data_IF_880351053225
#
_entry.id   IF_880351053225
#
_cell.length_a   1.000
_cell.length_b   1.000
_cell.length_c   1.000
_cell.angle_alpha   90.00
_cell.angle_beta   90.00
_cell.angle_gamma   90.00
#
_symmetry.space_group_name_H-M   'P 1'
#
loop_
_entity.id
_entity.type
_entity.pdbx_description
1 polymer ?
#
# COMPACT_ATOMS: atom_id res chain seq x y z
N UNK A 1 4.69 -34.21 -7.40
CA UNK A 1 4.85 -34.87 -6.11
C UNK A 1 6.60 -34.38 -6.18
N UNK A 2 7.39 -34.44 -6.89
CA UNK A 2 8.63 -34.27 -6.64
C UNK A 2 8.74 -32.19 -6.15
N UNK A 3 7.85 -31.47 -6.19
CA UNK A 3 7.54 -30.42 -6.32
C UNK A 3 7.34 -29.99 -4.72
N UNK A 4 6.52 -31.32 -4.18
CA UNK A 4 5.81 -31.10 -3.13
C UNK A 4 6.97 -30.97 -1.76
N UNK A 5 8.12 -31.65 -2.10
CA UNK A 5 9.33 -31.73 -1.20
C UNK A 5 10.26 -31.07 -0.76
N UNK A 6 9.75 -30.08 -2.14
CA UNK A 6 11.09 -28.90 -2.34
C UNK A 6 11.24 -27.72 -1.36
N UNK A 7 11.93 -27.46 -0.30
CA UNK A 7 11.90 -26.33 1.09
C UNK A 7 11.54 -25.36 0.23
N UNK A 8 11.37 -24.93 -0.85
CA UNK A 8 10.89 -23.72 -1.24
C UNK A 8 10.02 -23.19 -2.25
N UNK A 9 8.95 -24.52 -2.66
CA UNK A 9 8.14 -24.02 -3.17
C UNK A 9 6.95 -23.75 -2.33
N UNK A 10 6.54 -22.36 -2.71
CA UNK A 10 5.09 -21.98 -2.39
C UNK A 10 4.00 -22.49 -2.96
N UNK A 11 2.51 -22.57 -1.99
CA UNK A 11 1.39 -22.78 -2.22
C UNK A 11 0.37 -22.00 -2.06
N UNK A 12 -0.75 -21.69 -2.66
CA UNK A 12 -1.46 -20.82 -2.98
C UNK A 12 -2.53 -21.30 -2.22
N UNK A 13 -3.63 -20.53 -1.26
CA UNK A 13 -4.98 -20.94 -0.80
C UNK A 13 -5.34 -20.00 -1.35
N UNK A 14 -7.24 -19.87 -1.88
CA UNK A 14 -7.94 -19.01 -1.71
C UNK A 14 -9.07 -18.96 -0.97
N UNK A 15 -8.94 -17.76 -0.18
CA UNK A 15 -10.52 -17.62 0.23
C UNK A 15 -11.43 -16.73 -0.24
N UNK A 16 -12.52 -17.22 -0.64
CA UNK A 16 -13.19 -16.76 -1.54
C UNK A 16 -14.81 -16.38 -0.66
N UNK A 17 -15.17 -15.15 -1.61
CA UNK A 17 -16.71 -14.64 -1.00
C UNK A 17 -17.71 -16.18 -0.79
N UNK A 18 -18.33 -16.21 0.03
CA UNK A 18 -19.75 -17.25 -0.32
C UNK A 18 -20.38 -16.86 -1.27
N UNK A 19 -21.28 -15.35 -1.43
CA UNK A 19 -21.78 -14.92 -2.63
C UNK A 19 -20.63 -13.86 -3.78
N UNK A 20 -19.54 -14.27 -4.24
CA UNK A 20 -19.16 -13.47 -5.36
C UNK A 20 -19.86 -12.73 -5.77
N UNK A 21 -19.22 -10.92 -5.95
CA UNK A 21 -19.43 -10.50 -7.20
C UNK A 21 -19.21 -11.17 -8.38
N UNK A 22 -20.21 -10.57 -9.74
CA UNK A 22 -19.76 -11.11 -10.62
C UNK A 22 -20.25 -10.11 -12.02
N UNK A 23 -20.11 -10.34 -13.11
CA UNK A 23 -20.01 -9.02 -14.37
C UNK A 23 -20.64 -10.06 -15.66
N UNK A 24 -21.65 -9.52 -15.82
CA UNK A 24 -22.42 -9.89 -16.87
C UNK A 24 -21.75 -9.98 -18.40
N UNK A 25 -21.49 -10.94 -18.58
CA UNK A 25 -20.70 -11.06 -19.94
C UNK A 25 -20.69 -12.32 -20.51
N UNK A 26 -21.34 -12.15 -21.84
CA UNK A 26 -21.52 -13.63 -22.70
C UNK A 26 -20.68 -14.06 -23.46
N UNK A 27 -19.04 -13.59 -23.44
CA UNK A 27 -18.15 -13.70 -23.64
C UNK A 27 -17.31 -15.14 -23.12
N UNK A 28 -17.51 -15.20 -21.76
CA UNK A 28 -17.67 -16.00 -20.75
C UNK A 28 -18.32 -16.99 -20.76
N UNK A 29 -17.60 -18.54 -20.21
CA UNK A 29 -18.67 -19.57 -20.25
C UNK A 29 -19.28 -19.30 -19.06
N UNK A 30 -20.83 -19.79 -18.98
CA UNK A 30 -21.69 -19.34 -18.31
C UNK A 30 -21.86 -18.05 -17.91
N UNK A 31 -22.10 -17.18 -19.26
CA UNK A 31 -22.55 -15.78 -18.90
C UNK A 31 -22.31 -14.69 -18.13
N UNK A 32 -20.95 -14.83 -17.22
CA UNK A 32 -20.60 -14.57 -16.47
C UNK A 32 -19.53 -14.45 -16.15
N UNK A 33 -18.77 -13.63 -15.18
CA UNK A 33 -16.69 -13.67 -14.94
C UNK A 33 -17.11 -13.16 -13.78
N UNK A 34 -16.10 -13.83 -12.84
CA UNK A 34 -16.14 -13.47 -11.45
C UNK A 34 -14.34 -12.90 -11.28
N UNK A 35 -14.03 -12.46 -10.13
CA UNK A 35 -12.71 -12.36 -9.96
C UNK A 35 -11.68 -13.41 -9.96
N UNK A 36 -12.29 -14.65 -9.46
CA UNK A 36 -11.61 -16.00 -9.46
C UNK A 36 -11.40 -16.27 -10.56
N UNK A 37 -12.12 -16.54 -11.58
CA UNK A 37 -11.89 -16.47 -13.34
C UNK A 37 -11.34 -16.02 -13.51
N UNK A 38 -11.54 -14.66 -13.41
CA UNK A 38 -10.28 -13.65 -14.12
C UNK A 38 -8.48 -13.76 -13.54
N UNK A 39 -8.90 -14.15 -12.26
CA UNK A 39 -7.10 -14.77 -11.39
C UNK A 39 -6.94 -15.91 -12.43
N UNK A 40 -7.92 -16.71 -13.01
CA UNK A 40 -7.45 -18.43 -13.50
C UNK A 40 -6.89 -18.02 -14.85
N UNK A 41 -7.14 -16.90 -15.46
CA UNK A 41 -7.49 -16.56 -17.00
C UNK A 41 -6.29 -15.82 -17.01
N UNK A 42 -5.86 -14.45 -16.30
CA UNK A 42 -5.05 -14.00 -16.18
C UNK A 42 -3.62 -14.12 -15.30
N UNK A 43 -3.69 -14.55 -13.87
CA UNK A 43 -3.07 -14.79 -12.99
C UNK A 43 -3.07 -16.23 -12.37
N UNK A 44 -2.79 -17.05 -13.45
CA UNK A 44 -2.72 -18.36 -12.73
C UNK A 44 -1.92 -18.87 -11.48
N UNK A 45 -0.93 -18.35 -11.46
CA UNK A 45 -0.12 -18.05 -9.93
C UNK A 45 -0.77 -18.07 -9.09
N UNK A 46 -2.02 -16.95 -8.92
CA UNK A 46 -2.77 -16.82 -7.68
C UNK A 46 -4.08 -17.83 -7.56
N UNK A 47 -3.89 -18.78 -8.50
CA UNK A 47 -5.33 -19.11 -8.43
C UNK A 47 -5.20 -20.73 -7.14
N UNK A 48 -6.26 -20.76 -6.41
CA UNK A 48 -6.47 -21.68 -5.87
C UNK A 48 -5.18 -23.47 -6.18
N UNK A 49 -4.55 -23.49 -5.22
CA UNK A 49 -3.60 -25.05 -5.39
C UNK A 49 -2.06 -24.68 -6.28
N UNK A 50 -1.93 -23.69 -6.52
CA UNK A 50 -1.24 -23.21 -7.50
C UNK A 50 0.51 -23.23 -6.55
N UNK A 51 1.40 -23.94 -7.41
CA UNK A 51 2.75 -23.66 -6.62
C UNK A 51 3.75 -23.20 -7.57
N UNK A 52 4.44 -22.71 -6.89
CA UNK A 52 5.74 -21.60 -7.45
C UNK A 52 6.63 -21.98 -6.58
N UNK A 53 8.24 -21.69 -7.59
CA UNK A 53 9.85 -22.32 -7.01
C UNK A 53 10.14 -20.55 -6.24
N UNK A 54 10.02 -20.49 -4.84
CA UNK A 54 10.97 -19.21 -4.78
C UNK A 54 12.23 -19.17 -4.61
N UNK A 55 13.25 -18.10 -4.26
CA UNK A 55 14.72 -18.71 -4.40
C UNK A 55 15.04 -19.45 -3.68
N UNK A 56 16.00 -20.70 -4.00
CA UNK A 56 16.55 -21.72 -3.30
C UNK A 56 17.09 -21.13 -1.78
N UNK A 57 17.98 -20.55 -1.95
CA UNK A 57 18.62 -19.78 -0.56
C UNK A 57 17.80 -19.13 0.58
N UNK A 58 16.80 -18.46 0.35
CA UNK A 58 15.65 -17.69 0.48
C UNK A 58 14.51 -18.63 1.31
N UNK A 59 14.83 -19.55 2.22
CA UNK A 59 14.26 -20.77 2.60
C UNK A 59 12.96 -20.43 3.09
N UNK A 60 12.98 -19.48 3.77
CA UNK A 60 11.22 -19.05 4.70
C UNK A 60 11.70 -17.37 4.69
N UNK A 61 10.02 -17.82 5.48
CA UNK A 61 10.05 -16.10 5.46
C UNK A 61 11.50 -14.71 5.91
N UNK A 62 11.84 -15.80 7.27
CA UNK A 62 12.79 -14.80 7.57
C UNK A 62 14.11 -14.31 6.66
N UNK A 63 14.07 -15.06 6.02
CA UNK A 63 15.47 -14.74 5.08
C UNK A 63 14.88 -14.10 3.84
N UNK A 64 13.59 -14.75 2.91
CA UNK A 64 12.59 -13.33 2.07
C UNK A 64 13.03 -11.87 3.25
N UNK A 65 12.30 -11.95 3.97
CA UNK A 65 12.13 -10.32 4.53
C UNK A 65 13.73 -9.83 4.97
N UNK A 66 14.49 -9.94 5.34
CA UNK A 66 16.20 -9.87 5.68
C UNK A 66 16.49 -9.71 4.17
N UNK A 67 16.32 -10.37 3.76
CA UNK A 67 16.68 -9.85 1.80
C UNK A 67 16.40 -8.80 1.35
N UNK A 68 14.81 -8.36 1.37
CA UNK A 68 14.47 -7.30 1.05
C UNK A 68 14.83 -6.08 2.05
N UNK A 69 15.10 -6.12 3.17
CA UNK A 69 15.43 -5.09 4.37
C UNK A 69 17.14 -4.66 3.63
N UNK A 70 17.89 -5.88 3.36
CA UNK A 70 19.79 -5.35 3.16
C UNK A 70 20.02 -5.79 1.70
N UNK A 71 19.40 -6.08 0.78
CA UNK A 71 20.03 -5.68 -0.05
C UNK A 71 19.66 -4.59 -1.22
N UNK A 72 20.62 -3.90 -1.21
CA UNK A 72 20.22 -2.82 -2.20
C UNK A 72 19.96 -3.04 -3.77
N UNK A 73 18.59 -2.79 -3.87
CA UNK A 73 18.00 -2.77 -5.18
C UNK A 73 18.55 -1.38 -5.94
N UNK A 74 19.39 -0.67 -5.63
CA UNK A 74 19.47 0.71 -6.33
C UNK A 74 19.20 0.73 -8.02
N UNK A 75 20.24 0.19 -8.73
CA UNK A 75 20.45 -0.60 -9.86
C UNK A 75 18.97 -0.66 -10.47
N UNK A 76 18.04 -1.55 -9.79
CA UNK A 76 17.48 -2.29 -10.24
C UNK A 76 16.10 -1.74 -10.52
N UNK A 77 15.86 -1.87 -11.38
CA UNK A 77 13.96 -1.13 -11.91
C UNK A 77 13.96 0.39 -11.57
N UNK A 78 15.33 0.74 -12.31
CA UNK A 78 15.29 2.32 -12.16
C UNK A 78 13.80 3.67 -12.36
N UNK A 79 13.11 3.64 -12.10
CA UNK A 79 12.29 4.46 -12.60
C UNK A 79 12.40 6.15 -12.75
N UNK A 80 12.22 6.84 -13.44
CA UNK A 80 12.17 8.46 -13.74
C UNK A 80 10.73 8.99 -13.36
N UNK A 81 11.03 9.88 -11.92
CA UNK A 81 9.71 10.30 -11.87
C UNK A 81 9.74 11.74 -11.15
N UNK A 82 8.61 12.30 -11.73
CA UNK A 82 8.22 14.06 -11.74
C UNK A 82 7.44 13.62 -10.64
N UNK A 83 7.22 15.11 -9.58
CA UNK A 83 6.92 15.02 -8.16
C UNK A 83 6.14 16.27 -8.07
N UNK A 84 4.86 15.98 -7.62
CA UNK A 84 3.79 16.75 -7.40
C UNK A 84 3.63 16.84 -6.12
N UNK A 85 3.71 18.15 -5.49
CA UNK A 85 3.09 18.79 -4.11
C UNK A 85 2.02 18.59 -3.62
N UNK A 86 1.51 17.49 -2.67
CA UNK A 86 -0.04 17.71 -2.65
C UNK A 86 0.04 18.84 -1.45
N UNK A 87 -1.23 19.63 -1.53
CA UNK A 87 -1.52 20.68 -0.53
C UNK A 87 -2.96 20.30 0.11
N UNK A 88 -2.62 19.63 1.50
CA UNK A 88 -3.70 19.35 1.94
C UNK A 88 -4.76 20.16 2.85
N UNK A 89 -6.62 20.07 3.11
CA UNK A 89 -6.67 21.25 3.49
C UNK A 89 -6.47 21.95 5.24
N UNK A 90 -5.43 21.21 5.48
CA UNK A 90 -4.99 21.24 7.19
C UNK A 90 -3.66 21.96 6.98
N UNK A 91 -3.70 22.45 5.70
CA UNK A 91 -1.72 23.41 5.56
C UNK A 91 -1.20 22.47 5.28
N UNK A 92 -0.77 20.77 5.77
CA UNK A 92 0.27 20.27 5.52
C UNK A 92 0.49 19.75 4.02
N UNK A 93 1.56 19.35 3.61
CA UNK A 93 2.10 18.64 2.29
C UNK A 93 2.10 17.54 2.43
N UNK A 94 1.86 16.68 1.39
CA UNK A 94 2.17 15.59 0.95
C UNK A 94 3.07 15.41 -0.52
N UNK A 95 3.81 14.36 -0.73
CA UNK A 95 4.14 14.22 -2.58
C UNK A 95 3.64 13.12 -3.29
N UNK A 96 3.06 13.12 -4.43
CA UNK A 96 2.51 12.48 -5.46
C UNK A 96 4.05 12.00 -6.33
N UNK A 97 4.87 10.86 -6.65
CA UNK A 97 5.94 11.05 -7.22
C UNK A 97 5.31 9.92 -9.13
N UNK A 98 4.94 11.04 -9.87
CA UNK A 98 4.67 10.22 -11.17
C UNK A 98 5.34 9.58 -12.15
N UNK A 99 5.12 8.07 -12.66
CA UNK A 99 6.37 7.86 -13.36
C UNK A 99 6.47 8.69 -14.90
N UNK A 100 7.63 8.95 -15.28
CA UNK A 100 7.92 9.10 -16.20
C UNK A 100 8.97 8.72 -17.43
N UNK A 101 8.70 8.54 -18.96
CA UNK A 101 10.01 7.90 -19.67
C UNK A 101 10.84 8.08 -19.50
N UNK A 102 11.63 9.44 -19.21
CA UNK A 102 12.44 10.30 -19.00
C UNK A 102 12.57 11.49 -18.68
N UNK A 103 13.70 11.92 -17.70
CA UNK A 103 13.75 13.64 -17.48
C UNK A 103 14.57 14.46 -18.38
N UNK A 104 14.30 15.27 -18.84
CA UNK A 104 15.06 16.39 -19.54
C UNK A 104 15.29 17.31 -18.70
N UNK A 105 16.53 17.52 -18.70
CA UNK A 105 17.28 18.46 -17.90
C UNK A 105 16.79 19.76 -18.04
N UNK A 106 16.79 20.27 -19.68
CA UNK A 106 16.63 21.74 -19.64
C UNK A 106 15.16 21.91 -19.68
N UNK A 107 14.25 21.19 -19.73
CA UNK A 107 12.67 21.35 -19.63
C UNK A 107 12.23 20.94 -18.32
N UNK A 108 12.70 19.68 -17.54
CA UNK A 108 12.41 19.62 -15.96
C UNK A 108 13.30 20.43 -14.94
N UNK A 109 14.36 21.41 -15.02
CA UNK A 109 15.22 21.77 -14.68
C UNK A 109 15.33 22.41 -13.29
N UNK A 110 15.70 22.69 -12.52
CA UNK A 110 16.26 23.15 -11.30
C UNK A 110 15.12 23.70 -9.90
N UNK A 111 13.50 23.70 -10.56
CA UNK A 111 12.71 24.23 -10.35
C UNK A 111 12.40 23.27 -8.64
N UNK A 112 12.77 23.96 -7.95
CA UNK A 112 12.10 23.08 -6.05
C UNK A 112 11.13 24.29 -5.60
N UNK A 113 9.74 23.68 -4.88
CA UNK A 113 8.88 24.21 -4.95
C UNK A 113 9.54 24.73 -2.99
N UNK A 114 8.59 25.71 -2.71
CA UNK A 114 9.32 26.54 -1.37
C UNK A 114 9.05 25.98 -0.64
N UNK A 115 8.46 25.11 0.06
CA UNK A 115 8.12 24.05 1.16
C UNK A 115 9.04 22.78 0.86
N UNK A 116 10.01 22.56 -0.49
CA UNK A 116 10.93 21.31 -0.35
C UNK A 116 11.62 22.18 -0.27
N UNK A 117 12.41 23.20 -0.15
CA UNK A 117 13.82 23.60 -0.37
C UNK A 117 15.02 22.98 0.50
N UNK A 118 14.31 22.23 1.35
CA UNK A 118 15.09 21.65 2.98
C UNK A 118 15.70 20.31 2.72
N UNK A 119 15.27 19.71 0.85
CA UNK A 119 15.28 18.09 0.83
C UNK A 119 15.83 18.43 -0.49
N UNK A 120 16.95 17.06 -0.52
CA UNK A 120 17.31 16.72 -2.23
C UNK A 120 16.79 15.95 -2.40
N UNK A 121 16.72 15.55 -3.78
CA UNK A 121 16.22 14.68 -4.55
C UNK A 121 17.22 13.89 -5.31
N UNK A 122 16.90 12.61 -5.61
CA UNK A 122 18.18 11.79 -6.34
C UNK A 122 17.71 12.00 -8.11
N UNK A 123 18.85 11.80 -8.63
CA UNK A 123 18.68 12.50 -9.95
C UNK A 123 17.64 11.58 -10.86
N UNK A 124 17.21 10.80 -10.37
CA UNK A 124 15.88 10.40 -10.94
C UNK A 124 14.98 11.12 -10.84
N UNK A 125 15.00 11.75 -10.13
CA UNK A 125 13.42 12.66 -9.65
C UNK A 125 13.84 14.23 -10.31
N UNK A 126 12.42 14.78 -10.44
CA UNK A 126 12.52 16.46 -10.36
C UNK A 126 10.95 16.67 -10.02
N UNK A 127 10.90 18.07 -10.08
CA UNK A 127 9.59 18.51 -9.48
C UNK A 127 8.39 18.99 -10.64
N UNK A 128 7.59 18.83 -10.53
CA UNK A 128 6.68 19.41 -11.57
C UNK A 128 6.68 21.23 -11.39
N UNK A 129 6.61 21.74 -12.15
CA UNK A 129 6.53 23.17 -12.17
C UNK A 129 5.15 23.60 -12.26
N UNK A 130 4.58 24.78 -11.61
CA UNK A 130 3.39 24.71 -10.99
C UNK A 130 2.36 24.68 -13.27
N UNK A 131 2.92 25.42 -14.23
CA UNK A 131 2.36 25.02 -15.40
C UNK A 131 2.94 24.12 -16.16
N UNK A 132 3.77 23.24 -15.80
CA UNK A 132 3.92 21.85 -16.28
C UNK A 132 2.32 21.10 -17.29
N UNK A 133 2.34 20.99 -18.28
CA UNK A 133 1.59 20.62 -18.98
C UNK A 133 1.31 18.68 -18.72
N UNK A 134 2.14 18.35 -18.31
CA UNK A 134 1.89 16.76 -18.33
C UNK A 134 0.91 16.71 -16.86
N UNK A 135 0.40 17.85 -16.00
CA UNK A 135 -0.47 18.02 -14.45
C UNK A 135 -1.51 17.51 -15.03
N UNK A 136 -1.61 17.91 -16.18
CA UNK A 136 -3.00 17.12 -16.81
C UNK A 136 -3.12 16.80 -18.13
N UNK A 137 -4.34 15.78 -18.02
CA UNK A 137 -4.69 15.38 -19.37
C UNK A 137 -5.75 14.85 -19.45
N UNK A 138 -6.60 14.55 -21.05
CA UNK A 138 -7.91 14.01 -21.18
C UNK A 138 -7.33 12.70 -21.71
N UNK A 139 -6.57 12.28 -21.88
CA UNK A 139 -6.56 11.01 -21.76
C UNK A 139 -7.12 9.68 -21.07
N UNK A 140 -7.59 8.60 -21.96
CA UNK A 140 -8.41 7.70 -21.13
C UNK A 140 -7.45 6.61 -20.24
N UNK A 141 -5.91 6.34 -20.47
CA UNK A 141 -4.81 5.45 -19.67
C UNK A 141 -5.32 5.72 -18.63
N UNK A 142 -5.43 4.13 -18.39
CA UNK A 142 -5.86 3.37 -16.43
C UNK A 142 -4.24 3.93 -15.49
N UNK A 143 -4.11 4.28 -14.54
CA UNK A 143 -3.61 4.63 -13.79
C UNK A 143 -3.41 4.11 -12.35
N UNK A 144 -2.33 3.63 -12.05
CA UNK A 144 -2.13 2.60 -10.49
C UNK A 144 -1.70 3.65 -9.65
N UNK A 145 -2.07 3.80 -8.61
CA UNK A 145 -1.85 4.49 -7.69
C UNK A 145 -0.90 3.49 -6.67
N UNK A 146 -0.09 4.08 -6.00
CA UNK A 146 0.91 3.21 -5.12
C UNK A 146 1.25 3.47 -4.13
N UNK A 147 0.46 3.14 -3.09
CA UNK A 147 1.06 3.01 -1.25
C UNK A 147 1.89 2.46 -0.72
N UNK A 148 3.13 3.00 -0.17
CA UNK A 148 4.51 2.48 0.27
C UNK A 148 3.93 2.16 1.74
N UNK A 149 5.10 1.21 2.17
CA UNK A 149 5.21 0.46 3.57
C UNK A 149 5.49 1.22 4.62
N UNK A 150 5.90 1.04 5.71
CA UNK A 150 6.03 2.48 6.99
C UNK A 150 7.21 2.67 6.75
N UNK A 151 7.52 4.17 6.61
CA UNK A 151 8.16 4.85 6.36
C UNK A 151 8.98 5.29 4.66
N UNK A 152 8.84 4.19 4.42
CA UNK A 152 9.39 3.96 2.62
C UNK A 152 8.79 5.38 1.69
N UNK A 153 8.38 5.04 0.48
CA UNK A 153 8.58 5.84 -0.86
C UNK A 153 8.24 5.10 -2.02
N UNK A 154 8.30 6.19 -2.87
CA UNK A 154 8.57 5.73 -4.50
C UNK A 154 9.88 5.10 -4.57
N UNK A 155 11.11 5.48 -3.96
CA UNK A 155 11.94 4.66 -3.65
C UNK A 155 12.13 3.31 -3.75
N UNK A 156 11.14 2.57 -2.73
CA UNK A 156 11.52 1.68 -2.62
C UNK A 156 11.44 0.47 -3.49
N UNK A 157 12.12 -0.67 -3.42
CA UNK A 157 12.38 -1.57 -4.97
C UNK A 157 11.11 -2.31 -4.98
N UNK A 158 10.22 -2.89 -4.04
CA UNK A 158 8.97 -3.45 -4.79
C UNK A 158 7.97 -2.50 -5.23
N UNK A 159 7.93 -0.83 -5.18
CA UNK A 159 7.01 0.21 -5.31
C UNK A 159 7.66 -0.22 -7.02
N UNK A 160 8.89 0.49 -6.89
CA UNK A 160 9.81 0.35 -8.23
C UNK A 160 9.40 -0.83 -9.16
N UNK A 161 9.86 -1.25 -8.85
CA UNK A 161 9.40 -2.99 -9.63
C UNK A 161 7.73 -2.87 -9.99
N UNK A 162 6.64 -2.93 -9.34
CA UNK A 162 5.46 -2.86 -9.68
C UNK A 162 5.34 -1.41 -10.89
N UNK A 163 6.01 -0.26 -10.61
CA UNK A 163 5.89 0.39 -11.54
C UNK A 163 6.68 0.41 -12.84
N UNK A 164 7.66 0.05 -12.57
CA UNK A 164 8.33 -0.38 -14.35
C UNK A 164 7.44 -1.42 -15.15
N UNK A 165 7.37 -2.50 -14.44
CA UNK A 165 6.69 -3.07 -15.09
C UNK A 165 5.32 -3.37 -15.40
N UNK A 166 4.02 -2.35 -14.50
CA UNK A 166 2.89 -1.81 -15.37
C UNK A 166 3.06 -1.00 -16.75
N UNK A 167 3.99 0.25 -16.72
CA UNK A 167 4.07 1.17 -17.30
C UNK A 167 4.53 0.80 -18.50
N UNK A 168 5.56 -0.13 -18.64
CA UNK A 168 6.31 -0.56 -19.52
C UNK A 168 5.79 -1.64 -20.54
N UNK A 169 4.97 -2.58 -19.75
CA UNK A 169 4.52 -3.82 -20.64
C UNK A 169 3.15 -4.02 -20.72
N UNK A 170 1.81 -2.83 -19.45
CA UNK A 170 0.85 -3.00 -19.82
C UNK A 170 -0.19 -1.46 -19.99
N UNK A 171 1.16 -0.19 -20.45
CA UNK A 171 -0.15 0.64 -21.03
C UNK A 171 -0.75 1.34 -19.56
N UNK A 172 -0.14 1.25 -18.72
CA UNK A 172 -1.19 1.98 -17.26
C UNK A 172 0.42 3.26 -17.54
N UNK A 173 -0.81 4.25 -16.77
CA UNK A 173 0.29 5.01 -15.89
C UNK A 173 0.54 4.69 -14.55
N UNK A 174 1.32 4.86 -13.83
CA UNK A 174 1.95 4.94 -12.24
C UNK A 174 2.15 5.85 -11.02
N UNK A 175 1.85 6.33 -10.40
CA UNK A 175 2.12 7.39 -9.56
C UNK A 175 2.18 6.52 -8.02
N UNK A 176 2.91 6.99 -7.00
CA UNK A 176 3.21 6.54 -5.97
C UNK A 176 3.23 7.82 -5.14
N UNK A 177 2.24 7.57 -4.16
CA UNK A 177 1.26 8.20 -3.34
C UNK A 177 2.76 8.03 -1.90
N UNK A 178 3.61 9.36 -1.39
CA UNK A 178 4.40 9.62 -0.43
C UNK A 178 3.56 9.70 0.99
N UNK A 179 3.24 9.35 1.80
CA UNK A 179 3.27 9.90 2.94
C UNK A 179 3.57 11.07 3.75
N UNK A 180 3.21 11.92 4.65
CA UNK A 180 3.94 12.72 4.73
C UNK A 180 5.06 12.60 5.63
N UNK A 181 6.23 13.60 5.09
CA UNK A 181 7.50 13.31 5.48
C UNK A 181 8.41 12.16 5.42
N UNK A 182 7.70 11.43 4.45
CA UNK A 182 8.62 10.30 4.02
C UNK A 182 9.01 10.69 2.09
N UNK A 183 10.20 9.44 1.68
CA UNK A 183 10.58 10.01 0.38
C UNK A 183 11.44 11.14 0.79
N UNK A 184 12.51 11.75 1.37
CA UNK A 184 12.76 13.08 1.29
C UNK A 184 11.72 14.57 1.04
N UNK A 185 10.50 14.30 1.24
CA UNK A 185 9.55 15.49 1.57
C UNK A 185 9.68 15.96 2.92
N UNK A 186 9.07 17.19 2.81
CA UNK A 186 9.18 17.96 4.04
C UNK A 186 8.35 18.26 4.21
N UNK A 187 7.51 17.99 6.05
CA UNK A 187 5.94 18.71 6.35
C UNK A 187 6.20 19.93 6.73
N UNK A 188 4.62 20.28 6.40
CA UNK A 188 4.64 22.22 6.82
C UNK A 188 3.79 22.42 8.24
N UNK A 189 3.47 20.92 8.41
CA UNK A 189 2.11 21.07 9.73
C UNK A 189 3.15 20.06 10.85
N UNK A 190 2.67 20.09 11.85
CA UNK A 190 3.53 19.03 13.09
C UNK A 190 2.69 18.05 13.24
N UNK A 191 2.58 16.95 11.92
CA UNK A 191 1.54 16.22 11.44
C UNK A 191 2.66 15.06 10.75
N UNK A 192 3.14 13.83 10.74
CA UNK A 192 3.20 13.13 9.86
C UNK A 192 1.76 12.18 9.57
N UNK A 193 1.79 10.77 9.94
CA UNK A 193 0.97 9.84 9.10
C UNK A 193 0.74 8.62 10.02
N UNK A 194 -0.03 7.78 9.83
CA UNK A 194 -0.56 6.59 10.52
C UNK A 194 -1.21 5.61 9.74
N UNK A 195 -1.78 4.04 10.01
CA UNK A 195 -2.39 3.28 8.99
C UNK A 195 -4.09 3.96 8.99
N UNK A 196 -4.70 4.45 9.62
CA UNK A 196 -5.94 5.14 9.70
C UNK A 196 -6.01 6.23 9.17
N UNK A 197 -4.98 7.24 8.95
CA UNK A 197 -4.83 8.69 7.95
C UNK A 197 -5.66 8.34 6.76
N UNK A 198 -6.15 8.18 6.00
CA UNK A 198 -7.22 8.21 4.89
C UNK A 198 -7.49 9.23 4.51
N UNK A 199 -7.30 10.87 4.96
CA UNK A 199 -7.64 11.92 4.25
C UNK A 199 -6.79 12.56 3.09
N UNK A 200 -5.77 11.87 3.52
CA UNK A 200 -4.41 12.53 2.67
C UNK A 200 -4.20 11.71 1.07
N UNK A 201 -5.20 10.34 1.25
CA UNK A 201 -5.29 9.41 -0.01
C UNK A 201 -6.48 10.06 -0.62
N UNK A 202 -7.49 10.23 0.09
CA UNK A 202 -8.52 10.83 -0.28
C UNK A 202 -8.57 12.18 -1.19
N UNK A 203 -7.62 13.08 -0.41
CA UNK A 203 -7.57 14.21 -1.20
C UNK A 203 -6.38 14.21 -2.64
N UNK A 204 -5.62 12.91 -2.72
CA UNK A 204 -4.68 12.46 -3.82
C UNK A 204 -5.85 12.05 -4.73
N UNK A 205 -6.67 11.32 -4.47
CA UNK A 205 -7.81 10.38 -5.16
C UNK A 205 -8.71 11.70 -6.24
N UNK A 206 -8.94 12.56 -5.16
CA UNK A 206 -10.03 13.91 -6.08
C UNK A 206 -9.06 14.90 -6.72
N UNK A 207 -7.42 15.14 -6.48
CA UNK A 207 -7.03 15.72 -7.65
C UNK A 207 -6.23 15.22 -8.57
N UNK A 208 -5.84 13.77 -8.70
CA UNK A 208 -6.08 12.94 -9.90
C UNK A 208 -7.20 12.73 -10.84
N UNK A 209 -8.62 13.54 -10.52
CA UNK A 209 -9.38 12.96 -10.80
C UNK A 209 -10.19 14.20 -11.44
N UNK A 210 -9.63 15.55 -10.68
CA UNK A 210 -9.59 16.33 -11.08
C UNK A 210 -8.49 16.87 -12.29
N UNK A 211 -7.48 16.32 -12.32
CA UNK A 211 -6.59 17.11 -12.93
C UNK A 211 -6.37 16.01 -14.59
N UNK A 212 -6.93 14.26 -14.14
CA UNK A 212 -7.20 12.96 -15.44
C UNK A 212 -8.55 12.90 -15.60
N UNK A 213 -9.97 13.06 -15.33
CA UNK A 213 -10.81 13.09 -15.57
C UNK A 213 -11.20 11.68 -16.04
N UNK A 214 -10.90 11.23 -17.07
CA UNK A 214 -10.72 10.11 -17.96
C UNK A 214 -10.27 8.84 -17.63
N UNK A 215 -8.95 8.85 -16.86
CA UNK A 215 -8.09 7.99 -16.58
C UNK A 215 -9.15 7.05 -15.26
N UNK A 216 -9.08 5.82 -15.74
CA UNK A 216 -9.94 4.85 -14.31
C UNK A 216 -8.68 4.40 -13.68
N UNK A 217 -8.84 4.75 -12.07
CA UNK A 217 -8.43 4.81 -11.33
C UNK A 217 -7.89 3.34 -10.67
N UNK A 218 -6.94 2.88 -10.68
CA UNK A 218 -6.34 1.50 -9.57
C UNK A 218 -5.64 2.30 -8.64
N UNK A 219 -5.65 0.79 -7.40
CA UNK A 219 -4.99 1.18 -6.41
C UNK A 219 -4.30 0.12 -5.67
N UNK A 220 -2.78 0.23 -5.25
CA UNK A 220 -2.07 -0.80 -4.95
C UNK A 220 -1.38 -0.74 -3.39
N UNK A 221 -1.67 -1.34 -2.44
CA UNK A 221 -1.10 -1.12 -1.22
C UNK A 221 -0.14 -1.95 -0.47
N UNK A 222 1.11 -1.70 -0.01
CA UNK A 222 1.97 -2.89 0.28
C UNK A 222 2.29 -2.47 2.01
N UNK A 223 1.87 -3.38 2.62
CA UNK A 223 2.29 -3.23 4.28
C UNK A 223 1.54 -2.21 5.04
N UNK A 224 1.96 -1.07 5.45
CA UNK A 224 0.78 0.01 6.12
C UNK A 224 0.24 0.30 4.98
N UNK A 225 1.04 0.85 3.83
CA UNK A 225 -0.11 1.65 2.56
C UNK A 225 -1.46 0.51 2.70
N UNK A 226 -0.73 -0.89 2.28
CA UNK A 226 -2.00 -1.61 2.44
C UNK A 226 -3.19 -1.31 3.60
N UNK A 227 -3.02 -1.11 4.62
CA UNK A 227 -3.85 -0.76 5.64
C UNK A 227 -4.65 0.65 5.38
N UNK A 228 -3.62 1.78 4.96
CA UNK A 228 -4.41 2.70 5.12
C UNK A 228 -5.39 2.71 3.73
N UNK A 229 -4.70 2.18 2.12
CA UNK A 229 -5.77 1.84 1.28
C UNK A 229 -6.95 0.86 1.64
N UNK A 230 -6.93 -0.12 2.27
CA UNK A 230 -7.94 -0.80 2.88
C UNK A 230 -9.03 0.23 4.00
N UNK A 231 -8.66 0.66 4.97
CA UNK A 231 -9.25 1.87 5.09
C UNK A 231 -9.87 2.70 4.71
N UNK A 232 -9.16 3.41 3.67
CA UNK A 232 -9.94 4.35 2.61
C UNK A 232 -11.28 3.74 1.54
N UNK A 233 -10.51 2.84 1.14
CA UNK A 233 -11.68 1.79 0.48
C UNK A 233 -12.92 1.67 0.88
N UNK A 234 -12.58 1.01 2.27
CA UNK A 234 -13.77 0.91 3.05
C UNK A 234 -14.69 2.00 3.50
N UNK A 235 -14.27 3.21 3.82
CA UNK A 235 -14.74 4.74 4.08
C UNK A 235 -15.61 5.03 3.23
N UNK A 236 -15.27 4.53 1.52
CA UNK A 236 -15.77 5.42 0.67
C UNK A 236 -17.22 4.52 0.19
N UNK A 237 -16.94 3.09 0.70
CA UNK A 237 -17.58 1.82 -0.05
C UNK A 237 -18.73 2.40 -1.07
N UNK A 238 -19.16 2.28 -1.53
CA UNK A 238 -19.82 2.48 -3.00
C UNK A 238 -19.68 4.01 -3.56
N UNK A 239 -19.10 4.63 -2.64
CA UNK A 239 -18.48 6.16 -3.51
C UNK A 239 -17.08 6.04 -4.04
N UNK A 240 -16.30 4.90 -3.77
CA UNK A 240 -14.96 4.70 -4.19
C UNK A 240 -15.04 5.01 -5.53
N UNK A 241 -14.00 5.58 -6.31
CA UNK A 241 -13.49 5.91 -7.38
C UNK A 241 -12.53 5.43 -8.04
N UNK A 242 -11.89 3.92 -7.41
CA UNK A 242 -11.19 3.29 -7.73
C UNK A 242 -11.97 1.91 -8.17
N UNK A 243 -11.30 1.41 -9.19
CA UNK A 243 -11.85 0.41 -10.15
C UNK A 243 -11.42 -1.16 -9.55
N UNK A 244 -10.42 -1.33 -9.16
CA UNK A 244 -9.88 -2.79 -8.32
C UNK A 244 -9.00 -2.17 -7.16
N UNK A 245 -8.51 -2.59 -6.24
CA UNK A 245 -7.60 -2.63 -5.18
C UNK A 245 -6.99 -3.64 -4.66
N UNK A 246 -5.55 -3.50 -4.55
CA UNK A 246 -4.79 -4.66 -4.16
C UNK A 246 -3.97 -4.37 -3.14
N UNK A 247 -4.16 -4.98 -1.86
CA UNK A 247 -3.56 -5.12 -1.06
C UNK A 247 -2.21 -6.08 -0.70
N UNK A 248 -1.12 -5.95 -0.18
CA UNK A 248 0.01 -7.13 -0.25
C UNK A 248 0.64 -6.81 1.02
N UNK A 249 0.88 -8.00 1.62
CA UNK A 249 1.47 -7.90 3.16
C UNK A 249 0.41 -7.32 4.42
N UNK A 250 -0.86 -7.09 4.10
CA UNK A 250 -1.39 -6.40 5.26
C UNK A 250 -1.22 -6.68 6.23
N UNK A 251 -1.05 -5.64 7.46
CA UNK A 251 -1.15 -6.09 9.03
C UNK A 251 -2.65 -5.37 9.19
N UNK A 252 -3.62 -6.88 8.92
CA UNK A 252 -4.76 -6.61 9.03
C UNK A 252 -5.73 -5.99 10.60
N UNK A 253 -4.69 -6.63 11.64
CA UNK A 253 -5.36 -6.18 13.16
C UNK A 253 -3.72 -5.92 13.49
N UNK A 254 -3.85 -4.32 13.88
CA UNK A 254 -2.20 -3.85 14.28
C UNK A 254 -1.99 -4.42 15.80
N UNK A 255 -3.09 -4.59 16.56
CA UNK A 255 -3.08 -5.06 17.90
C UNK A 255 -2.55 -6.33 17.80
N UNK A 256 -2.91 -7.18 16.79
CA UNK A 256 -1.79 -8.57 16.50
C UNK A 256 -1.06 -8.68 16.19
N UNK A 257 -0.63 -7.77 15.20
CA UNK A 257 0.59 -7.86 14.74
C UNK A 257 1.50 -7.31 15.70
N UNK A 258 1.37 -5.82 16.55
CA UNK A 258 1.99 -5.59 17.21
C UNK A 258 2.66 -6.25 18.72
N UNK A 259 1.35 -6.97 19.08
CA UNK A 259 1.72 -8.44 20.29
C UNK A 259 3.03 -9.18 19.08
N UNK A 260 2.55 -10.13 17.93
CA UNK A 260 3.22 -11.04 17.17
C UNK A 260 4.92 -10.60 16.73
N UNK A 261 5.19 -9.25 16.81
CA UNK A 261 6.02 -8.75 16.16
C UNK A 261 6.84 -8.63 17.98
N UNK A 262 6.48 -8.49 18.99
CA UNK A 262 7.28 -8.35 19.84
C UNK A 262 7.67 -9.56 20.90
N UNK A 263 6.79 -10.20 20.72
CA UNK A 263 6.52 -11.77 21.17
C UNK A 263 7.12 -12.82 20.53
N UNK A 264 7.72 -12.66 19.38
CA UNK A 264 8.17 -13.37 18.66
C UNK A 264 9.83 -12.98 18.70
N UNK A 265 10.96 -14.44 19.12
CA UNK A 265 12.49 -14.03 19.14
C UNK A 265 12.62 -13.42 18.21
N UNK A 266 12.53 -13.79 16.70
CA UNK A 266 13.09 -12.95 16.04
C UNK A 266 12.27 -11.35 15.64
N UNK A 267 11.17 -11.27 16.02
CA UNK A 267 10.31 -9.69 15.64
C UNK A 267 10.80 -8.75 17.37
N UNK A 268 10.89 -9.11 18.21
CA UNK A 268 11.48 -8.93 19.45
C UNK A 268 13.16 -8.34 19.29
N UNK A 269 13.50 -9.04 18.80
CA UNK A 269 15.30 -9.06 19.04
C UNK A 269 15.49 -7.62 17.67
N UNK A 270 15.20 -8.37 16.26
CA UNK A 270 15.69 -7.71 15.14
C UNK A 270 14.08 -6.97 14.41
N UNK A 271 13.55 -7.28 13.95
CA UNK A 271 12.41 -6.46 13.51
C UNK A 271 11.35 -5.18 13.81
N UNK A 272 10.79 -5.79 15.23
CA UNK A 272 10.50 -4.34 16.17
C UNK A 272 11.58 -3.24 16.05
N UNK A 273 12.23 -3.45 16.85
CA UNK A 273 13.89 -2.69 16.73
C UNK A 273 14.43 -1.50 15.83
N UNK A 274 14.27 -2.13 14.20
CA UNK A 274 14.55 -1.77 13.42
C UNK A 274 13.64 -0.82 12.41
N UNK A 275 12.16 -1.07 12.49
CA UNK A 275 10.83 -0.60 12.52
C UNK A 275 10.97 0.81 13.26
N UNK A 276 11.13 0.67 14.67
CA UNK A 276 11.21 1.34 15.63
C UNK A 276 12.37 2.27 15.33
N UNK A 277 13.55 1.97 14.49
CA UNK A 277 14.62 2.95 14.57
C UNK A 277 14.13 3.98 13.39
N UNK A 278 13.38 3.36 12.42
CA UNK A 278 13.33 3.82 11.03
C UNK A 278 12.62 4.68 11.43
N UNK A 279 10.94 4.84 12.03
CA UNK A 279 10.24 5.66 13.03
C UNK A 279 10.74 6.58 13.11
N UNK A 280 11.52 6.28 14.19
CA UNK A 280 12.47 7.73 15.04
C UNK A 280 13.69 8.24 14.15
N UNK A 281 14.37 8.01 13.26
CA UNK A 281 15.00 8.94 12.62
C UNK A 281 13.89 9.60 11.07
N UNK A 282 12.86 8.86 11.00
CA UNK A 282 11.76 9.90 9.96
C UNK A 282 11.51 10.80 11.16
N UNK A 283 10.93 10.55 12.08
CA UNK A 283 10.59 11.51 12.93
C UNK A 283 11.59 13.03 13.56
N UNK A 284 13.05 12.26 13.61
CA UNK A 284 13.96 13.22 14.39
C UNK A 284 14.36 14.06 12.75
N UNK A 285 14.12 13.80 11.61
CA UNK A 285 14.36 14.58 10.24
C UNK A 285 12.97 15.03 9.93
N UNK A 286 12.52 15.72 10.99
CA UNK A 286 11.09 16.46 10.53
C UNK A 286 11.10 17.20 12.68
N UNK A 287 12.02 17.25 13.46
CA UNK A 287 11.99 17.51 14.60
C UNK A 287 12.02 18.87 15.14
N UNK A 288 12.04 20.00 14.61
CA UNK A 288 11.90 21.20 13.77
C UNK A 288 10.27 21.81 13.86
N UNK A 289 9.80 20.74 12.77
CA UNK A 289 8.36 21.29 12.40
C UNK A 289 7.43 20.47 13.71
N UNK A 290 7.64 19.40 13.97
CA UNK A 290 7.17 18.45 15.11
C UNK A 290 7.25 19.31 16.36
N UNK A 291 7.79 19.69 17.04
CA UNK A 291 7.97 20.68 17.92
C UNK A 291 7.31 22.06 18.08
N UNK A 292 6.51 22.45 16.74
CA UNK A 292 5.64 23.70 16.67
C UNK A 292 4.30 23.49 17.52
N UNK A 293 4.50 21.96 17.21
CA UNK A 293 2.94 21.49 18.33
C UNK A 293 3.52 21.43 20.03
N UNK A 294 3.06 21.70 20.76
CA UNK A 294 2.98 22.41 22.40
C UNK A 294 3.39 20.77 22.75
N UNK A 295 2.71 19.28 22.73
CA UNK A 295 2.54 18.36 23.14
C UNK A 295 4.00 17.47 22.49
N UNK A 296 4.13 17.44 21.39
CA UNK A 296 5.12 17.06 20.48
C UNK A 296 6.71 18.15 21.37
N UNK A 297 6.58 19.25 21.30
CA UNK A 297 7.98 19.72 21.90
C UNK A 297 7.99 18.78 23.27
N UNK A 298 7.50 19.19 24.25
CA UNK A 298 7.48 18.64 25.54
C UNK A 298 8.02 17.21 25.30
N UNK A 299 7.55 16.18 24.89
CA UNK A 299 7.85 14.94 24.48
C UNK A 299 9.37 15.09 24.07
N UNK A 300 9.97 15.72 22.93
CA UNK A 300 11.32 16.14 22.86
C UNK A 300 12.24 16.21 23.66
N UNK A 301 11.62 17.09 24.32
CA UNK A 301 12.58 17.97 25.47
C UNK A 301 12.39 16.87 26.75
N UNK A 302 11.51 16.14 26.82
CA UNK A 302 11.50 14.92 28.08
C UNK A 302 12.33 14.51 27.44
N UNK A 303 13.54 13.89 28.49
CA UNK A 303 14.41 12.85 28.15
C UNK A 303 14.09 11.80 27.13
N UNK A 304 14.07 11.85 25.63
CA UNK A 304 13.89 10.68 25.22
C UNK A 304 14.19 9.09 25.43
N UNK A 305 12.49 8.82 26.22
CA UNK A 305 12.68 7.06 26.44
C UNK A 305 13.29 6.04 25.36
N UNK A 306 14.44 5.37 25.75
CA UNK A 306 14.79 4.21 24.40
C UNK A 306 13.88 3.68 23.81
N UNK A 307 13.29 4.01 22.66
CA UNK A 307 12.29 3.89 22.01
C UNK A 307 13.21 2.47 20.85
N UNK A 308 12.90 1.44 21.20
CA UNK A 308 13.34 0.25 20.96
C UNK A 308 12.04 -0.68 20.03
N UNK A 309 10.77 -0.36 20.56
CA UNK A 309 9.59 -0.79 19.58
C UNK A 309 8.89 -0.12 19.31
N UNK A 310 7.71 -0.61 17.78
CA UNK A 310 7.01 0.15 17.40
C UNK A 310 5.78 0.78 18.13
N UNK A 311 5.14 0.05 19.17
CA UNK A 311 4.44 0.29 20.27
C UNK A 311 5.03 1.20 21.14
N UNK A 312 6.17 1.28 21.34
CA UNK A 312 6.92 2.49 22.20
C UNK A 312 6.46 3.52 21.51
N UNK A 313 7.13 4.05 20.01
CA UNK A 313 7.00 4.91 19.13
C UNK A 313 5.46 5.09 19.12
N UNK A 314 4.82 4.46 18.74
CA UNK A 314 3.14 5.13 18.72
C UNK A 314 3.29 5.51 19.86
N UNK A 315 3.17 4.92 21.33
CA UNK A 315 2.91 5.24 22.52
C UNK A 315 3.32 6.67 22.70
N UNK A 316 4.70 6.87 22.11
CA UNK A 316 5.60 8.39 22.79
C UNK A 316 4.63 9.27 21.49
N UNK A 317 4.58 8.99 20.56
CA UNK A 317 4.62 10.44 18.80
C UNK A 317 3.03 9.66 18.32
N UNK A 318 2.95 8.94 18.15
CA UNK A 318 1.61 8.15 16.70
C UNK A 318 0.09 8.79 17.63
N UNK A 319 0.00 8.10 18.62
CA UNK A 319 -1.15 7.97 19.58
C UNK A 319 -1.57 9.38 19.95
N UNK A 320 -0.51 10.10 20.43
CA UNK A 320 -1.00 11.36 20.53
C UNK A 320 -1.06 12.80 19.52
N UNK A 321 0.03 12.35 19.12
CA UNK A 321 0.01 13.60 17.35
C UNK A 321 -1.67 13.23 16.78
N UNK A 322 -2.35 12.10 17.12
CA UNK A 322 -3.53 11.80 16.44
C UNK A 322 -4.84 11.63 17.27
N UNK A 323 -4.62 12.44 18.63
CA UNK A 323 -5.30 12.16 19.27
C UNK A 323 -5.85 11.18 20.40
N UNK A 324 -5.39 10.07 20.10
CA UNK A 324 -5.52 9.01 20.61
C UNK A 324 -4.85 8.99 22.34
N UNK A 325 -5.11 8.28 23.39
CA UNK A 325 -4.51 8.24 24.38
C UNK A 325 -3.34 6.88 24.87
N UNK A 326 -3.35 6.03 23.65
CA UNK A 326 -2.16 4.54 23.78
C UNK A 326 -2.15 4.17 22.65
N UNK A 327 -0.79 3.88 22.07
CA UNK A 327 -1.20 3.37 21.06
C UNK A 327 -1.88 1.54 20.74
N UNK A 328 -2.34 1.49 22.00
CA UNK A 328 -3.47 0.12 21.86
C UNK A 328 -4.66 0.57 21.70
N UNK A 329 -5.28 1.60 21.51
CA UNK A 329 -6.32 2.49 21.37
C UNK A 329 -6.21 3.18 19.58
N UNK A 330 -5.12 3.23 19.34
CA UNK A 330 -4.92 3.69 17.86
C UNK A 330 -5.08 2.50 16.93
N UNK A 331 -4.26 1.49 17.18
CA UNK A 331 -4.43 -0.09 16.61
C UNK A 331 -5.61 -0.44 16.60
N UNK A 332 -6.87 -0.78 17.83
CA UNK A 332 -7.80 -0.88 17.68
C UNK A 332 -9.01 -0.16 16.68
N UNK A 333 -9.00 0.37 16.80
CA UNK A 333 -9.11 1.82 15.84
C UNK A 333 -8.85 1.67 14.49
N UNK A 334 -7.41 1.62 14.38
CA UNK A 334 -7.06 1.83 12.47
C UNK A 334 -6.71 0.65 12.14
N UNK A 335 -6.70 -0.45 12.65
CA UNK A 335 -6.86 -2.10 11.78
C UNK A 335 -7.96 -2.19 10.90
N UNK A 336 -7.55 -2.51 9.33
CA UNK A 336 -7.83 -2.13 8.64
C UNK A 336 -8.91 -3.59 8.36
N UNK A 337 -8.87 -4.51 9.17
CA UNK A 337 -10.26 -5.78 9.13
C UNK A 337 -11.23 -5.05 9.39
N UNK A 338 -11.67 -4.08 10.50
CA UNK A 338 -12.79 -3.73 10.73
C UNK A 338 -13.44 -2.50 9.93
N UNK A 339 -13.02 -2.37 8.67
CA UNK A 339 -13.77 -1.67 7.20
C UNK A 339 -13.17 -2.66 6.16
N UNK A 340 -13.14 -3.89 6.32
CA UNK A 340 -13.49 -4.62 5.06
C UNK A 340 -14.97 -4.98 4.63
N UNK A 341 -15.48 -5.48 5.93
CA UNK A 341 -16.89 -5.32 5.36
C UNK A 341 -17.82 -4.33 4.51
N UNK A 342 -17.53 -2.98 4.94
CA UNK A 342 -17.70 -2.05 4.10
C UNK A 342 -17.46 -1.98 2.47
N UNK A 343 -15.87 -2.50 2.12
CA UNK A 343 -15.42 -2.67 0.56
C UNK A 343 -16.62 -2.56 -0.31
N UNK A 344 -16.88 -2.12 -0.99
CA UNK A 344 -17.60 -2.42 -2.51
C UNK A 344 -16.66 -2.12 -3.62
N UNK A 345 -15.54 -1.83 -3.29
CA UNK A 345 -14.59 -2.28 -4.70
C UNK A 345 -14.34 -3.40 -4.79
N UNK A 346 -13.97 -4.10 -5.91
CA UNK A 346 -12.95 -5.67 -5.94
C UNK A 346 -11.80 -5.47 -5.87
N UNK A 347 -11.61 -6.16 -4.64
CA UNK A 347 -10.70 -6.39 -3.67
C UNK A 347 -9.52 -7.48 -3.84
N UNK A 348 -8.61 -7.31 -3.63
CA UNK A 348 -7.41 -8.74 -4.17
C UNK A 348 -6.67 -8.75 -2.82
N UNK A 349 -6.35 -9.16 -2.22
CA UNK A 349 -5.61 -9.03 -0.93
C UNK A 349 -4.57 -10.31 -0.91
N UNK A 350 -3.55 -10.49 -1.00
CA UNK A 350 -2.07 -11.21 -0.90
C UNK A 350 -0.99 -10.87 0.10
N UNK A 351 -1.56 -12.31 0.94
CA UNK A 351 -0.68 -12.49 2.37
C UNK A 351 0.19 -13.53 2.55
N UNK A 352 1.50 -13.61 3.08
CA UNK A 352 2.10 -14.98 3.61
C UNK A 352 2.03 -15.25 4.62
N UNK A 353 1.68 -16.69 5.09
CA UNK A 353 1.32 -17.19 6.07
C UNK A 353 2.58 -17.69 6.72
N UNK A 354 4.31 -17.29 6.40
CA UNK A 354 5.35 -17.25 7.22
C UNK A 354 6.17 -15.68 7.23
N UNK A 355 5.17 -14.89 7.18
CA UNK A 355 5.31 -13.50 7.47
C UNK A 355 5.68 -13.37 8.87
N UNK A 356 7.11 -12.99 9.21
CA UNK A 356 7.48 -12.53 9.74
C UNK A 356 7.43 -11.17 11.07
N UNK A 357 6.64 -10.52 10.40
CA UNK A 357 6.10 -8.90 10.82
C UNK A 357 5.01 -8.92 11.82
N UNK A 358 3.99 -9.47 10.47
CA UNK A 358 1.74 -9.68 10.51
C UNK A 358 1.75 -10.37 11.56
N UNK A 359 2.16 -11.68 10.96
CA UNK A 359 1.72 -12.94 11.63
C UNK A 359 0.48 -13.00 10.93
N UNK A 360 -0.04 -14.51 10.61
CA UNK A 360 -1.03 -14.87 10.11
C UNK A 360 -2.10 -15.32 10.94
N UNK A 361 -2.23 -15.45 12.19
CA UNK A 361 -2.99 -15.96 13.11
C UNK A 361 -4.69 -14.92 12.87
N UNK A 362 -4.27 -13.43 12.50
CA UNK A 362 -5.00 -12.47 12.36
C UNK A 362 -5.57 -12.07 10.52
N UNK A 363 -5.43 -12.98 9.65
CA UNK A 363 -6.00 -13.15 8.73
C UNK A 363 -7.20 -12.96 8.73
N UNK A 364 -8.19 -12.33 8.20
CA UNK A 364 -9.76 -11.88 8.07
C UNK A 364 -10.37 -12.67 7.32
N UNK A 365 -10.35 -13.97 7.42
CA UNK A 365 -11.12 -14.99 6.38
C UNK A 365 -12.48 -14.81 6.45
N UNK A 366 -12.95 -14.74 7.97
CA UNK A 366 -14.57 -14.64 7.72
C UNK A 366 -15.07 -13.72 6.90
N UNK A 367 -14.21 -12.31 7.56
CA UNK A 367 -14.61 -11.31 6.62
C UNK A 367 -14.53 -11.30 5.32
N UNK A 368 -13.62 -11.76 4.68
CA UNK A 368 -13.18 -12.08 3.42
C UNK A 368 -14.80 -12.82 2.48
N UNK A 369 -14.89 -13.69 3.61
CA UNK A 369 -16.27 -15.17 3.21
C UNK A 369 -17.46 -14.10 3.02
N UNK A 370 -17.26 -13.48 3.98
CA UNK A 370 -18.88 -12.39 3.86
C UNK A 370 -19.09 -11.17 3.04
N UNK A 371 -17.98 -10.94 2.60
CA UNK A 371 -17.99 -9.45 2.07
C UNK A 371 -17.61 -10.02 0.40
N UNK A 372 -18.95 -9.37 -0.84
CA UNK A 372 -18.85 -10.19 -2.24
C UNK A 372 -17.26 -9.73 -2.89
N UNK A 373 -16.95 -8.88 -2.36
CA UNK A 373 -15.85 -7.85 -3.20
C UNK A 373 -14.51 -8.02 -2.97
N UNK A 374 -14.45 -9.02 -1.95
CA UNK A 374 -12.98 -9.21 -1.47
C UNK A 374 -13.26 -10.81 -2.03
N UNK A 375 -11.36 -11.06 -2.09
CA UNK A 375 -10.71 -12.35 -2.37
C UNK A 375 -9.26 -12.00 -2.05
N UNK A 376 -9.27 -12.70 -0.85
CA UNK A 376 -7.49 -13.44 -0.17
C UNK A 376 -7.26 -14.56 -1.03
N UNK A 377 -6.03 -14.30 -0.87
CA UNK A 377 -4.74 -15.43 -1.51
C UNK A 377 -3.61 -15.14 -0.69
N UNK A 378 -3.79 -16.56 -0.18
CA UNK A 378 -2.39 -17.01 0.91
C UNK A 378 -1.57 -17.66 0.56
N UNK A 379 -0.80 -17.14 0.86
CA UNK A 379 0.82 -18.06 0.27
C UNK A 379 1.34 -18.89 1.46
N UNK A 380 1.97 -19.92 0.94
CA UNK A 380 2.63 -20.69 2.30
C UNK A 380 4.18 -20.36 2.57
N UNK A 381 5.16 -19.24 1.75
CA UNK A 381 5.81 -19.19 1.47
C UNK A 381 5.88 -17.30 1.07
N UNK A 382 6.56 -16.45 1.74
CA UNK A 382 6.50 -15.24 0.80
C UNK A 382 7.49 -14.28 1.35
N UNK A 383 7.31 -14.09 3.08
CA UNK A 383 8.21 -13.16 3.95
C UNK A 383 7.03 -11.86 3.79
N UNK A 384 7.42 -11.06 4.29
CA UNK A 384 6.87 -9.44 4.61
C UNK A 384 7.12 -8.51 3.08
N UNK A 385 6.32 -8.28 1.87
CA UNK A 385 6.71 -7.80 0.81
C UNK A 385 7.68 -7.89 0.30
N UNK A 386 7.93 -9.58 -0.23
CA UNK A 386 9.50 -9.99 -0.51
C UNK A 386 9.03 -10.92 -1.68
N UNK A 387 8.64 -12.00 -1.36
CA UNK A 387 8.14 -13.11 -2.58
C UNK A 387 9.51 -13.16 -3.49
N UNK A 388 10.60 -12.82 -3.00
CA UNK A 388 11.99 -13.46 -4.22
C UNK A 388 11.65 -14.64 -5.63
N UNK A 389 11.48 -14.95 -6.03
CA UNK A 389 12.06 -15.57 -7.41
C UNK A 389 13.65 -15.90 -7.69
N UNK A 390 14.74 -15.07 -7.77
CA UNK A 390 16.04 -14.82 -7.81
C UNK A 390 16.63 -13.77 -7.17
N UNK A 391 17.84 -13.51 -7.07
CA UNK A 391 18.79 -12.40 -6.76
C UNK A 391 19.04 -11.12 -7.17
N UNK A 392 17.78 -11.30 -8.57
CA UNK A 392 18.04 -9.95 -9.52
C UNK A 392 16.89 -9.63 -8.72
N UNK A 393 16.11 -9.57 -7.79
CA UNK A 393 14.91 -8.60 -7.27
C UNK A 393 13.67 -9.03 -8.01
N UNK A 394 13.97 -9.55 -8.57
CA UNK A 394 12.33 -9.85 -9.01
C UNK A 394 11.32 -11.35 -8.30
N UNK A 395 10.33 -10.58 -7.74
CA UNK A 395 9.11 -10.86 -7.13
C UNK A 395 8.13 -11.28 -7.80
N UNK A 396 7.80 -12.91 -7.07
CA UNK A 396 6.68 -13.69 -7.71
C UNK A 396 5.07 -13.20 -8.07
N UNK A 397 4.80 -12.46 -7.06
CA UNK A 397 3.58 -11.23 -7.14
C UNK A 397 3.58 -10.44 -8.56
N UNK A 398 4.88 -9.49 -9.22
CA UNK A 398 4.45 -8.49 -9.75
C UNK A 398 4.03 -8.80 -11.10
N UNK A 399 4.18 -9.72 -11.89
CA UNK A 399 4.18 -9.96 -13.30
C UNK A 399 2.51 -10.57 -13.40
N UNK A 400 2.00 -11.45 -12.42
CA UNK A 400 0.56 -11.95 -12.55
C UNK A 400 -0.25 -10.90 -11.91
N UNK A 401 0.55 -9.83 -10.60
CA UNK A 401 -0.25 -8.71 -10.68
C UNK A 401 -0.81 -8.02 -11.55
N UNK A 402 0.21 -7.25 -12.64
CA UNK A 402 0.00 -6.61 -13.30
C UNK A 402 -1.05 -7.25 -14.27
N UNK A 403 -1.00 -8.33 -14.79
CA UNK A 403 -2.11 -9.44 -15.88
C UNK A 403 -3.28 -9.43 -15.10
N UNK A 404 -3.41 -9.48 -13.69
CA UNK A 404 -4.74 -9.36 -13.54
C UNK A 404 -5.23 -7.69 -13.23
N UNK A 405 -4.58 -6.81 -13.23
CA UNK A 405 -5.23 -5.44 -13.65
C UNK A 405 -5.31 -5.05 -14.88
N UNK A 406 -4.59 -5.41 -15.89
CA UNK A 406 -4.71 -5.09 -16.80
C UNK A 406 -5.89 -6.02 -17.70
N UNK A 407 -5.66 -7.47 -16.83
CA UNK A 407 -7.02 -7.89 -17.44
C UNK A 407 -8.40 -8.03 -16.79
N UNK A 408 -8.46 -7.17 -15.51
CA UNK A 408 -10.02 -6.68 -15.22
C UNK A 408 -10.23 -5.48 -15.70
N UNK A 409 -8.79 -4.81 -16.09
CA UNK A 409 -9.49 -3.26 -17.21
C UNK A 409 -9.90 -3.22 -18.53
N UNK A 410 -9.41 -4.53 -18.88
CA UNK A 410 -9.53 -4.99 -20.08
C UNK A 410 -11.36 -5.66 -20.44
N UNK A 411 -11.33 -6.54 -19.30
CA UNK A 411 -12.62 -7.17 -19.57
C UNK A 411 -13.75 -6.72 -18.76
N UNK A 412 -13.22 -5.82 -17.58
CA UNK A 412 -14.63 -5.39 -16.92
C UNK A 412 -14.61 -4.13 -17.15
N UNK A 413 -13.80 -2.81 -17.24
CA UNK A 413 -13.93 -1.70 -16.37
C UNK A 413 -14.18 -1.21 -18.22
N UNK A 414 -13.16 -1.65 -19.50
CA UNK A 414 -13.57 -0.92 -20.71
C UNK A 414 -14.50 -1.41 -21.11
N UNK A 415 -15.45 -2.43 -20.93
CA UNK A 415 -16.52 -3.05 -21.27
C UNK A 415 -17.64 -2.80 -20.85
N UNK A 416 -17.37 -1.49 -19.89
CA UNK A 416 -18.69 -0.32 -18.48
C UNK A 416 -19.52 -1.51 -17.71
N UNK A 417 -19.09 -3.24 -17.32
CA UNK A 417 -19.71 -3.82 -16.69
C UNK A 417 -20.07 -3.30 -15.52
N UNK A 418 -21.24 -3.55 -14.91
CA UNK A 418 -21.27 -3.09 -13.38
C UNK A 418 -21.21 -4.85 -12.53
N UNK A 419 -20.72 -4.69 -11.63
CA UNK A 419 -20.69 -5.96 -10.74
C UNK A 419 -22.02 -6.05 -10.17
N UNK A 420 -22.94 -7.57 -10.37
CA UNK A 420 -23.99 -8.06 -9.60
C UNK A 420 -23.78 -8.78 -8.42
N UNK A 421 -24.28 -9.89 -7.27
CA UNK A 421 -24.21 -10.43 -6.33
C UNK A 421 -25.95 -11.25 -6.32
N UNK A 422 -25.70 -12.18 -5.81
CA UNK A 422 -27.06 -12.83 -5.54
C UNK A 422 -26.93 -12.63 -3.70
N UNK A 423 -25.99 -12.44 -2.80
CA UNK A 423 -26.02 -12.39 -1.48
C UNK A 423 -26.57 -10.61 -1.24
N UNK A 424 -26.63 -10.86 0.20
CA UNK A 424 -26.80 -9.49 0.63
C UNK A 424 -25.51 -8.56 1.45
N UNK A 425 -25.75 -7.70 1.03
CA UNK A 425 -24.12 -6.83 1.24
C UNK A 425 -24.13 -6.67 2.80
N UNK A 426 -23.07 -6.76 3.39
CA UNK A 426 -22.67 -7.10 4.66
C UNK A 426 -22.74 -5.51 5.18
N UNK A 427 -23.27 -5.14 6.51
CA UNK A 427 -23.14 -3.87 7.18
C UNK A 427 -22.00 -3.52 8.36
N UNK A 428 -21.17 -2.72 7.87
CA UNK A 428 -20.21 -2.48 8.79
C UNK A 428 -20.78 -1.45 9.70
N UNK A 429 -20.67 -2.10 11.35
CA UNK A 429 -20.42 -1.33 12.51
C UNK A 429 -19.76 -0.66 13.11
N UNK A 430 -18.54 -0.28 12.21
CA UNK A 430 -17.43 0.43 12.61
C UNK A 430 -17.55 1.72 11.92
N UNK A 431 -17.45 2.36 12.33
CA UNK A 431 -17.24 4.23 11.75
C UNK A 431 -15.93 4.03 11.07
N UNK A 432 -15.66 5.41 10.31
CA UNK A 432 -14.55 5.70 10.09
C UNK A 432 -13.84 5.86 10.62
N UNK A 433 -11.98 5.89 10.95
CA UNK A 433 -11.16 5.95 11.50
C UNK A 433 -11.23 6.99 12.04
N UNK A 434 -11.04 7.34 14.21
CA UNK A 434 -11.72 8.34 14.62
C UNK A 434 -10.58 9.67 14.08
N UNK A 435 -9.36 9.78 13.21
CA UNK A 435 -8.28 10.72 13.00
C UNK A 435 -8.90 11.17 11.96
N UNK A 436 -9.84 10.52 10.94
CA UNK A 436 -10.28 10.98 9.71
C UNK A 436 -11.62 12.39 10.03
N UNK A 437 -11.82 12.16 11.39
CA UNK A 437 -13.14 12.99 11.67
C UNK A 437 -12.55 14.16 11.94
N UNK A 438 -11.50 14.44 12.37
CA UNK A 438 -11.06 16.12 12.35
C UNK A 438 -11.98 16.73 11.97
N UNK A 439 -12.61 17.61 11.85
CA UNK A 439 -13.70 18.44 11.39
C UNK A 439 -12.40 19.60 10.91
N UNK A 440 -12.02 20.08 9.24
CA UNK A 440 -11.46 21.32 8.74
C UNK A 440 -12.46 22.36 8.67
N UNK A 441 -13.20 23.10 9.81
CA UNK A 441 -13.83 23.98 9.94
C UNK A 441 -12.63 25.35 9.30
#
# INVERSE_FOLDING_TARGET
>A
MLRDILPNCLRVKQVLPLHPVVWQDESFAGGSVSMQQLIEKYSPEFSEGAASMLHPMLINGHFQTAYAAYKPFKTIDVVNYKRLVLKYPDNGVGTLDIAVKSLNPEIDGNYVPESQKTRSLPESYSYFKPDDPRLSSNDDKPMVIILHGLTGGSAESYARTLVNRITTLYNFEACVFNARGCCQSSITTPQLYNAGWTNDIRHCVNDLRSRFPNRKLYIVGFSLGASVMTNYIGEEGANSYIKCAVALGNPWDLTHSSYYINNTKMGARFYSPALAQNLVDLSKSHMEMLKKDPKMRERYESKMVNINTVEQFDNFFTAPMFGYNTATEYYRNASSCNRLLSIRTPFLAINSLDDPIVGFEAMPEEEVRANPFTLLVETTKGGHVAWFEDTKGKRWYTDPLCRFLSGFHKEIVLKGLEPSTDGDLPQNNFGPVMTTQLDYD
#
